data_IF_600347657538
#
_entry.id   IF_600347657538
#
_cell.length_a   1.000
_cell.length_b   1.000
_cell.length_c   1.000
_cell.angle_alpha   90.00
_cell.angle_beta   90.00
_cell.angle_gamma   90.00
#
_symmetry.space_group_name_H-M   'P 1'
#
loop_
_entity.id
_entity.type
_entity.pdbx_description
1 polymer ?
#
# COMPACT_ATOMS: atom_id res chain seq x y z
N UNK A 1 -24.28 1.99 0.72
CA UNK A 1 -24.67 0.48 0.91
C UNK A 1 -22.37 0.63 0.93
N UNK A 2 -21.63 -0.05 1.55
CA UNK A 2 -20.27 -0.05 1.11
C UNK A 2 -19.94 -1.24 0.07
N UNK A 3 -19.42 -1.40 -0.79
CA UNK A 3 -19.11 -2.66 -1.89
C UNK A 3 -17.94 -3.00 -1.64
N UNK A 4 -17.66 -4.51 -1.60
CA UNK A 4 -16.40 -5.24 -1.57
C UNK A 4 -16.19 -4.69 -2.69
N UNK A 5 -14.59 -4.21 -2.95
CA UNK A 5 -13.85 -4.39 -3.93
C UNK A 5 -12.60 -5.25 -4.08
N UNK A 6 -12.26 -6.08 -3.12
CA UNK A 6 -11.62 -7.12 -3.16
C UNK A 6 -12.06 -8.17 -1.70
N UNK A 7 -12.18 -9.47 -2.18
CA UNK A 7 -12.49 -10.46 -1.42
C UNK A 7 -11.43 -11.88 -1.52
N UNK A 8 -11.42 -12.03 -0.37
CA UNK A 8 -10.50 -13.03 -0.02
C UNK A 8 -11.41 -14.52 1.01
N UNK A 9 -11.72 -15.84 0.81
CA UNK A 9 -11.93 -16.69 1.46
C UNK A 9 -11.39 -18.14 1.49
N UNK A 10 -10.66 -17.94 2.78
CA UNK A 10 -9.83 -19.38 2.76
C UNK A 10 -8.79 -19.74 1.79
N UNK A 11 -8.33 -18.64 1.76
CA UNK A 11 -7.14 -18.05 0.19
C UNK A 11 -6.04 -18.84 1.06
N UNK A 12 -4.86 -19.85 0.22
CA UNK A 12 -3.77 -20.48 0.57
C UNK A 12 -3.12 -20.53 -0.27
N UNK A 13 -1.59 -19.99 0.17
CA UNK A 13 -1.00 -20.27 -1.25
C UNK A 13 0.64 -20.71 -1.32
N UNK A 14 1.36 -21.64 -1.94
CA UNK A 14 2.80 -22.31 -1.37
C UNK A 14 3.29 -22.13 -3.04
N UNK A 15 4.55 -21.56 -2.69
CA UNK A 15 5.63 -21.14 -3.93
C UNK A 15 5.80 -22.50 -4.48
N UNK A 16 6.35 -22.71 -5.70
CA UNK A 16 6.85 -23.87 -6.08
C UNK A 16 8.29 -24.54 -5.97
N UNK A 17 9.06 -24.19 -4.89
CA UNK A 17 9.85 -24.61 -4.05
C UNK A 17 9.45 -25.01 -2.46
N UNK A 18 8.14 -24.98 -2.36
CA UNK A 18 7.39 -25.84 -1.67
C UNK A 18 7.00 -24.69 -0.07
N UNK A 19 7.25 -23.63 -0.55
CA UNK A 19 7.56 -22.69 0.71
C UNK A 19 5.90 -22.06 0.96
N UNK A 20 5.36 -22.75 2.28
CA UNK A 20 3.78 -22.26 2.80
C UNK A 20 4.05 -20.80 2.74
N UNK A 21 3.39 -19.72 2.47
CA UNK A 21 3.38 -18.22 2.09
C UNK A 21 2.19 -17.97 3.01
N UNK A 22 0.81 -18.99 2.35
CA UNK A 22 -0.62 -18.23 3.39
C UNK A 22 -1.18 -19.25 3.36
N UNK A 23 -2.11 -19.39 4.55
CA UNK A 23 -2.56 -20.56 4.79
C UNK A 23 -3.96 -19.48 5.60
N UNK A 24 -5.08 -19.76 4.67
CA UNK A 24 -6.27 -19.94 4.73
C UNK A 24 -6.93 -18.65 5.16
N UNK A 25 -6.54 -17.59 4.81
CA UNK A 25 -6.32 -16.09 5.02
C UNK A 25 -7.93 -16.03 3.76
N UNK A 26 -8.84 -15.63 4.80
CA UNK A 26 -10.24 -14.54 4.52
C UNK A 26 -10.11 -13.25 5.15
N UNK A 27 -10.15 -12.35 3.89
CA UNK A 27 -10.10 -10.90 3.95
C UNK A 27 -11.16 -9.83 2.92
N UNK A 28 -11.40 -9.05 3.44
CA UNK A 28 -12.51 -8.19 2.74
C UNK A 28 -12.04 -6.72 2.99
N UNK A 29 -11.59 -6.09 1.44
CA UNK A 29 -11.42 -4.84 1.84
C UNK A 29 -13.06 -4.27 0.81
N UNK A 30 -13.43 -3.36 0.88
CA UNK A 30 -14.59 -2.30 1.12
C UNK A 30 -13.84 -1.17 0.14
N UNK A 31 -14.80 -0.90 -0.60
CA UNK A 31 -14.92 1.02 -1.34
C UNK A 31 -15.04 2.16 -0.69
N UNK A 32 -13.59 2.84 -0.59
CA UNK A 32 -13.21 3.90 -0.09
C UNK A 32 -12.14 3.65 1.39
N UNK A 33 -11.95 2.38 2.03
CA UNK A 33 -11.25 1.79 2.82
C UNK A 33 -9.74 1.83 2.96
N UNK A 34 -8.92 2.69 3.60
CA UNK A 34 -7.42 2.51 3.91
C UNK A 34 -6.95 1.52 5.06
N UNK A 35 -6.48 0.18 4.43
CA UNK A 35 -6.24 -0.46 5.53
C UNK A 35 -4.72 -0.96 5.18
N UNK A 36 -3.86 -1.89 6.76
CA UNK A 36 -2.83 -1.99 6.68
C UNK A 36 -2.59 -3.87 6.86
N UNK A 37 -1.89 -4.04 6.02
CA UNK A 37 -1.11 -5.68 6.04
C UNK A 37 0.08 -5.23 6.61
N UNK A 38 0.16 -5.83 8.02
CA UNK A 38 1.44 -5.21 8.87
C UNK A 38 1.85 -6.50 9.35
N UNK A 39 3.48 -7.33 9.12
CA UNK A 39 3.87 -8.18 9.59
C UNK A 39 5.60 -8.40 9.52
N UNK A 40 6.23 -9.43 10.04
CA UNK A 40 7.39 -9.58 10.14
C UNK A 40 7.72 -9.20 8.47
N UNK A 41 8.86 -9.42 7.70
CA UNK A 41 9.64 -9.79 6.51
C UNK A 41 9.59 -11.74 6.26
N UNK A 42 8.75 -12.29 5.07
CA UNK A 42 8.91 -13.80 4.69
C UNK A 42 7.08 -13.94 5.32
N UNK A 43 6.22 -12.87 5.90
CA UNK A 43 5.09 -13.25 6.42
C UNK A 43 4.06 -13.51 5.41
N UNK A 44 4.32 -12.84 4.13
CA UNK A 44 3.29 -13.48 2.99
C UNK A 44 2.48 -12.21 2.50
N UNK A 45 3.42 -11.06 3.36
CA UNK A 45 2.44 -9.70 2.75
C UNK A 45 2.43 -9.34 1.06
N UNK A 46 3.64 -9.31 0.82
CA UNK A 46 3.85 -9.08 -0.72
C UNK A 46 3.01 -10.27 -1.78
N UNK A 47 3.18 -11.43 -1.08
CA UNK A 47 2.37 -13.03 -1.74
C UNK A 47 0.90 -12.42 -2.19
N UNK A 48 0.07 -11.93 -0.76
CA UNK A 48 -1.28 -11.22 -0.48
C UNK A 48 -1.24 -10.11 -1.36
N UNK A 49 -0.63 -9.38 -1.47
CA UNK A 49 -0.85 -8.07 -2.28
C UNK A 49 -1.10 -8.74 -3.46
N UNK A 50 0.05 -9.42 -4.43
CA UNK A 50 0.19 -9.91 -5.61
C UNK A 50 -1.20 -10.84 -5.96
N UNK A 51 -1.97 -11.64 -5.41
CA UNK A 51 -3.05 -12.14 -4.91
C UNK A 51 -4.11 -10.96 -5.29
N UNK A 52 -4.36 -10.28 -4.24
CA UNK A 52 -5.24 -9.33 -4.36
C UNK A 52 -4.58 -8.28 -5.99
N UNK A 53 -3.97 -8.52 -6.35
CA UNK A 53 -3.59 -7.62 -7.70
C UNK A 53 -4.05 -8.41 -9.01
N UNK A 54 -4.17 -9.66 -8.63
CA UNK A 54 -4.96 -10.85 -9.20
C UNK A 54 -3.58 -10.74 -10.45
N UNK A 55 -2.39 -10.79 -9.86
CA UNK A 55 -0.85 -11.31 -10.79
C UNK A 55 -0.83 -12.64 -10.56
N UNK A 56 -1.16 -13.39 -9.34
CA UNK A 56 -1.05 -14.56 -8.82
C UNK A 56 -2.20 -15.05 -8.65
N UNK A 57 -2.59 -16.87 -8.84
CA UNK A 57 -3.63 -17.46 -8.03
C UNK A 57 -3.22 -18.16 -7.16
N UNK A 58 -4.25 -18.32 -6.36
CA UNK A 58 -4.26 -19.07 -5.13
C UNK A 58 -3.82 -20.38 -5.27
N UNK A 59 -3.30 -21.01 -4.34
CA UNK A 59 -3.61 -22.58 -4.15
C UNK A 59 -4.94 -23.41 -4.34
N UNK A 60 -5.39 -22.65 -2.91
CA UNK A 60 -7.05 -23.03 -2.72
C UNK A 60 -7.44 -21.94 -2.35
N UNK A 61 -8.95 -21.84 -2.22
CA UNK A 61 -9.93 -20.72 -1.47
C UNK A 61 -10.15 -19.73 -2.96
N UNK A 62 -11.39 -18.82 -2.34
CA UNK A 62 -11.57 -17.89 -3.74
C UNK A 62 -11.17 -16.32 -3.52
N UNK A 63 -10.89 -16.24 -4.63
CA UNK A 63 -10.78 -14.54 -4.61
C UNK A 63 -11.99 -13.65 -5.35
N UNK A 64 -12.07 -12.41 -5.04
CA UNK A 64 -13.09 -11.73 -6.03
C UNK A 64 -12.55 -10.34 -6.22
N UNK A 65 -11.97 -9.81 -7.62
CA UNK A 65 -12.01 -8.16 -7.41
C UNK A 65 -13.17 -7.60 -8.25
N UNK A 66 -13.61 -6.82 -7.82
CA UNK A 66 -14.78 -5.36 -8.06
C UNK A 66 -16.03 -7.10 -8.56
N UNK A 67 -16.01 -7.89 -7.20
CA UNK A 67 -17.69 -8.94 -7.69
C UNK A 67 -16.78 -10.16 -8.17
N UNK A 68 -15.90 -9.93 -9.64
CA UNK A 68 -15.86 -11.19 -10.28
C UNK A 68 -14.40 -12.42 -9.62
N UNK A 69 -15.05 -12.94 -9.92
CA UNK A 69 -14.23 -14.44 -9.38
C UNK A 69 -13.06 -14.53 -10.04
N UNK A 70 -11.71 -14.91 -9.84
CA UNK A 70 -10.18 -14.61 -9.85
C UNK A 70 -10.13 -16.19 -9.92
N UNK A 71 -9.59 -16.79 -11.33
CA UNK A 71 -8.87 -18.16 -11.10
C UNK A 71 -7.93 -18.12 -11.93
N UNK A 72 -6.98 -19.68 -11.75
CA UNK A 72 -6.07 -19.78 -12.69
C UNK A 72 -5.81 -18.80 -13.92
N UNK A 73 -6.91 -19.48 -14.65
CA UNK A 73 -7.54 -18.90 -16.24
C UNK A 73 -6.96 -17.44 -16.63
N UNK A 74 -7.31 -16.20 -15.55
CA UNK A 74 -7.58 -15.32 -15.89
C UNK A 74 -6.19 -14.78 -15.48
N UNK A 75 -4.86 -15.30 -14.61
CA UNK A 75 -4.20 -14.75 -14.53
C UNK A 75 -3.25 -14.61 -15.77
N UNK A 76 -2.06 -13.91 -16.57
CA UNK A 76 -1.49 -13.20 -17.46
C UNK A 76 -1.75 -13.26 -18.41
N UNK A 77 -3.58 -13.38 -18.75
CA UNK A 77 -4.34 -12.45 -20.01
C UNK A 77 -4.68 -11.05 -19.84
N UNK A 78 -3.74 -10.71 -20.77
CA UNK A 78 -4.39 -9.23 -20.65
C UNK A 78 -6.26 -9.31 -20.70
N UNK A 79 -6.67 -9.69 -21.49
CA UNK A 79 -8.32 -9.04 -21.83
C UNK A 79 -8.74 -9.56 -20.99
N UNK A 80 -8.62 -10.33 -20.23
CA UNK A 80 -9.97 -11.09 -19.08
C UNK A 80 -9.81 -10.00 -18.05
N UNK A 81 -8.05 -9.37 -17.66
CA UNK A 81 -8.11 -8.55 -16.75
C UNK A 81 -8.16 -7.05 -16.94
N UNK A 82 -8.44 -6.70 -17.87
CA UNK A 82 -8.48 -4.74 -18.58
C UNK A 82 -8.86 -4.32 -17.33
N UNK A 83 -10.47 -4.65 -16.96
CA UNK A 83 -11.11 -3.79 -16.84
C UNK A 83 -10.39 -3.61 -14.65
N UNK A 84 -9.88 -4.94 -14.50
CA UNK A 84 -9.52 -4.97 -13.11
C UNK A 84 -8.08 -3.89 -12.92
N UNK A 85 -7.33 -4.25 -14.03
CA UNK A 85 -6.10 -3.38 -14.44
C UNK A 85 -6.35 -1.82 -14.63
N UNK A 86 -7.33 -1.42 -14.78
CA UNK A 86 -7.86 -0.01 -15.34
C UNK A 86 -8.06 0.72 -13.92
N UNK A 87 -8.65 -0.67 -12.75
CA UNK A 87 -9.18 0.26 -11.79
C UNK A 87 -8.06 0.00 -10.29
N UNK A 88 -7.36 -0.82 -10.47
CA UNK A 88 -6.51 -1.11 -9.40
C UNK A 88 -4.76 -0.62 -9.92
N UNK A 89 -4.07 0.13 -9.06
CA UNK A 89 -2.84 0.12 -9.27
C UNK A 89 -2.18 -0.76 -8.35
N UNK A 90 -0.65 -1.51 -8.36
CA UNK A 90 0.42 -1.48 -7.78
C UNK A 90 1.59 -0.92 -7.73
N UNK A 91 2.08 -0.38 -6.46
CA UNK A 91 3.60 -0.20 -6.16
C UNK A 91 4.21 -1.01 -5.10
N UNK A 92 5.33 -1.72 -6.06
CA UNK A 92 5.92 -2.55 -5.58
C UNK A 92 7.18 -2.23 -4.59
N UNK A 93 7.96 -2.95 -3.52
CA UNK A 93 8.67 -2.63 -2.64
C UNK A 93 10.11 -1.81 -3.61
N UNK A 94 10.62 -2.93 -4.80
CA UNK A 94 11.42 -2.88 -5.71
C UNK A 94 11.17 -1.47 -6.66
N UNK A 95 11.51 -0.14 -6.51
CA UNK A 95 11.38 0.70 -7.68
C UNK A 95 12.03 0.42 -8.85
N UNK A 96 13.04 0.08 -8.76
CA UNK A 96 14.23 -0.78 -10.03
C UNK A 96 13.28 -1.69 -10.52
N UNK A 97 12.51 -3.12 -10.22
CA UNK A 97 11.87 -3.55 -10.94
C UNK A 97 10.44 -3.35 -11.04
N UNK A 98 10.23 -1.76 -11.09
CA UNK A 98 8.55 -1.60 -11.89
C UNK A 98 8.94 -0.52 -12.70
N UNK A 99 10.65 0.46 -12.82
CA UNK A 99 10.96 1.12 -13.88
C UNK A 99 11.84 0.81 -14.63
N UNK A 100 11.85 0.14 -15.95
CA UNK A 100 12.37 -0.22 -16.96
C UNK A 100 12.53 0.44 -18.24
N UNK A 101 12.03 1.61 -18.35
CA UNK A 101 11.83 1.96 -19.79
C UNK A 101 13.10 2.89 -20.26
N UNK A 102 13.18 4.02 -21.21
CA UNK A 102 14.22 4.89 -21.71
C UNK A 102 13.98 5.77 -20.31
N UNK A 103 12.75 6.35 -20.54
CA UNK A 103 12.71 7.50 -19.57
C UNK A 103 11.35 7.54 -18.99
N UNK A 104 11.48 8.29 -17.80
CA UNK A 104 10.19 8.02 -16.32
C UNK A 104 8.57 8.55 -17.55
N UNK A 105 8.72 9.18 -18.71
CA UNK A 105 7.47 9.36 -19.43
C UNK A 105 6.96 8.49 -19.73
N UNK A 106 8.14 7.31 -20.40
CA UNK A 106 7.81 6.16 -21.02
C UNK A 106 7.35 5.01 -19.84
N UNK A 107 7.58 5.22 -19.11
CA UNK A 107 7.52 3.95 -17.67
C UNK A 107 5.91 4.34 -17.49
N UNK A 108 5.66 5.67 -17.15
CA UNK A 108 4.43 5.80 -17.17
C UNK A 108 3.10 5.97 -17.80
N UNK A 109 3.56 6.12 -19.23
CA UNK A 109 2.66 6.04 -20.11
C UNK A 109 2.31 4.74 -20.81
N UNK A 110 3.29 3.64 -20.21
CA UNK A 110 3.43 1.90 -20.37
C UNK A 110 2.38 1.69 -19.97
N UNK A 111 1.61 1.53 -18.94
CA UNK A 111 -0.02 1.05 -18.51
C UNK A 111 -1.09 1.11 -19.38
N UNK A 112 -1.61 2.85 -19.74
CA UNK A 112 -2.46 3.84 -20.38
C UNK A 112 -2.34 2.91 -21.70
N UNK A 113 -0.99 2.92 -22.29
CA UNK A 113 -0.76 2.78 -23.73
C UNK A 113 -1.14 1.59 -24.56
N UNK A 114 -0.58 0.11 -22.99
CA UNK A 114 -1.04 -1.15 -23.01
C UNK A 114 -2.60 -1.49 -22.63
N UNK A 115 -3.20 -0.88 -22.01
CA UNK A 115 -4.67 -0.98 -22.18
C UNK A 115 -5.63 0.09 -23.55
N UNK A 116 -4.71 0.22 -24.63
CA UNK A 116 -5.36 1.00 -25.90
C UNK A 116 -5.77 2.27 -25.79
N UNK A 117 -5.53 3.46 -24.53
CA UNK A 117 -5.82 4.58 -24.48
C UNK A 117 -4.89 5.31 -25.65
N UNK A 118 -5.57 5.91 -26.00
CA UNK A 118 -5.08 7.07 -27.57
C UNK A 118 -3.53 7.72 -27.53
N UNK A 119 -2.94 8.12 -27.84
CA UNK A 119 -1.64 8.93 -27.74
C UNK A 119 -1.86 9.72 -27.10
N UNK A 120 -2.81 10.68 -27.47
CA UNK A 120 -2.71 12.42 -27.04
C UNK A 120 -3.39 11.96 -25.88
N UNK A 121 -4.13 11.45 -25.08
CA UNK A 121 -4.89 10.98 -24.07
C UNK A 121 -3.78 10.55 -22.86
N UNK A 122 -3.27 9.43 -23.23
CA UNK A 122 -2.02 9.03 -23.00
C UNK A 122 -0.75 10.35 -22.30
N UNK A 123 -0.75 10.64 -23.07
CA UNK A 123 0.18 12.11 -23.03
C UNK A 123 -0.38 13.45 -21.65
N UNK A 124 -1.53 13.61 -22.40
CA UNK A 124 -2.15 14.14 -21.04
C UNK A 124 -2.12 13.61 -19.84
N UNK A 125 -2.68 12.49 -19.87
CA UNK A 125 -2.48 11.46 -18.63
C UNK A 125 -1.13 11.42 -17.54
N UNK A 126 -0.13 11.37 -18.57
CA UNK A 126 0.91 11.00 -17.61
C UNK A 126 1.73 12.34 -17.38
N UNK A 127 1.27 13.75 -18.17
CA UNK A 127 1.85 15.02 -17.91
C UNK A 127 0.94 15.59 -16.37
N UNK A 128 -0.29 15.06 -16.25
CA UNK A 128 -0.94 15.14 -15.17
C UNK A 128 -0.35 14.28 -14.10
N UNK A 129 -0.14 13.74 -13.84
CA UNK A 129 0.21 12.78 -13.17
C UNK A 129 2.14 12.95 -12.53
N UNK A 130 2.15 13.43 -13.74
CA UNK A 130 3.46 14.09 -13.52
C UNK A 130 3.72 15.32 -12.63
N UNK A 131 2.71 15.98 -12.80
CA UNK A 131 2.77 17.87 -12.28
C UNK A 131 1.90 17.04 -11.22
N UNK A 132 1.23 16.68 -10.63
CA UNK A 132 0.35 16.14 -9.32
C UNK A 132 1.37 15.54 -8.68
N UNK A 133 2.46 15.14 -8.77
CA UNK A 133 3.40 14.12 -8.08
C UNK A 133 4.68 15.36 -7.73
N UNK A 134 4.85 16.44 -8.69
CA UNK A 134 5.69 17.43 -8.30
C UNK A 134 7.14 17.18 -9.42
N UNK A 135 6.87 16.03 -10.18
CA UNK A 135 8.11 15.32 -10.97
C UNK A 135 8.03 15.28 -12.75
N UNK A 136 7.17 16.48 -12.50
CA UNK A 136 7.91 16.71 -13.99
C UNK A 136 8.82 17.11 -14.74
N UNK A 137 9.67 17.60 -14.35
CA UNK A 137 11.36 17.90 -14.42
C UNK A 137 12.04 16.64 -14.64
N UNK A 138 11.92 15.49 -14.43
CA UNK A 138 11.84 13.95 -14.45
C UNK A 138 11.62 13.29 -15.39
N UNK A 139 10.96 13.89 -16.42
CA UNK A 139 10.08 13.23 -17.87
C UNK A 139 11.05 12.83 -18.34
N UNK A 140 11.94 13.30 -18.77
CA UNK A 140 12.67 12.42 -19.92
C UNK A 140 13.93 12.38 -19.34
N UNK A 141 14.24 11.88 -18.21
CA UNK A 141 15.55 11.31 -17.32
C UNK A 141 15.05 9.60 -17.38
N UNK A 142 16.58 9.21 -17.63
CA UNK A 142 16.33 7.73 -17.28
C UNK A 142 16.19 7.21 -15.94
N UNK A 143 15.61 6.30 -15.73
CA UNK A 143 14.90 5.67 -14.20
C UNK A 143 16.44 5.94 -13.36
N UNK A 144 17.38 4.98 -14.23
CA UNK A 144 18.66 4.45 -13.22
C UNK A 144 19.12 5.70 -12.89
N UNK A 145 19.14 7.24 -13.39
CA UNK A 145 19.47 8.35 -12.99
C UNK A 145 18.91 9.40 -11.88
N UNK A 146 17.88 8.57 -11.51
CA UNK A 146 17.36 8.98 -10.26
C UNK A 146 17.61 8.36 -8.96
N UNK A 147 17.69 9.52 -7.68
CA UNK A 147 17.82 9.11 -6.94
C UNK A 147 16.16 8.22 -6.05
N UNK A 148 16.59 7.54 -4.75
CA UNK A 148 15.45 6.83 -4.40
C UNK A 148 14.57 7.27 -4.43
N UNK A 149 14.29 8.36 -3.64
CA UNK A 149 12.92 9.26 -3.80
C UNK A 149 12.36 9.94 -4.86
N UNK A 150 13.33 10.01 -5.98
CA UNK A 150 12.29 10.33 -7.00
C UNK A 150 12.09 8.87 -8.07
N UNK A 151 12.90 8.00 -7.66
CA UNK A 151 12.69 6.41 -8.22
C UNK A 151 11.10 5.94 -7.37
N UNK A 152 10.90 6.46 -6.31
CA UNK A 152 9.64 6.12 -5.58
C UNK A 152 8.43 6.75 -6.27
N UNK A 153 8.23 8.17 -6.31
CA UNK A 153 7.24 8.66 -6.98
C UNK A 153 6.97 8.44 -8.38
N UNK A 154 8.56 7.80 -8.91
CA UNK A 154 8.40 7.61 -11.00
C UNK A 154 7.22 6.42 -10.13
N UNK A 155 7.51 5.16 -9.69
CA UNK A 155 6.84 3.82 -9.47
C UNK A 155 5.26 4.52 -9.03
N UNK A 156 5.28 5.56 -8.06
CA UNK A 156 3.65 6.09 -7.76
C UNK A 156 2.78 6.15 -8.69
N UNK A 157 3.89 6.84 -10.05
CA UNK A 157 3.50 7.44 -11.14
C UNK A 157 2.34 6.91 -11.88
N UNK A 158 3.43 5.74 -11.88
CA UNK A 158 2.70 4.54 -13.14
C UNK A 158 1.67 3.67 -12.51
N UNK A 159 1.37 3.56 -11.24
CA UNK A 159 0.67 3.56 -10.23
C UNK A 159 -0.80 4.22 -10.78
N UNK A 160 -0.77 5.49 -10.38
CA UNK A 160 -1.68 6.44 -10.57
C UNK A 160 -2.09 7.10 -11.52
N UNK A 161 -1.23 7.06 -12.57
CA UNK A 161 -1.99 7.52 -14.25
C UNK A 161 -3.16 6.91 -15.01
N UNK A 162 -3.79 6.03 -14.63
CA UNK A 162 -4.68 5.70 -15.11
C UNK A 162 -6.33 5.84 -14.21
N UNK A 163 -5.94 6.71 -13.03
CA UNK A 163 -6.79 6.92 -11.95
C UNK A 163 -7.47 5.94 -10.68
N UNK A 164 -6.47 4.96 -10.29
CA UNK A 164 -7.36 3.34 -10.51
C UNK A 164 -7.81 3.88 -9.23
N UNK A 165 -9.36 2.81 -8.60
CA UNK A 165 -9.92 3.16 -7.64
C UNK A 165 -9.16 2.38 -6.36
N UNK A 166 -8.45 1.29 -6.57
CA UNK A 166 -7.54 0.76 -5.58
C UNK A 166 -6.06 0.82 -5.82
N UNK A 167 -5.25 1.20 -4.64
CA UNK A 167 -3.87 1.50 -4.86
C UNK A 167 -3.02 0.31 -3.95
N UNK A 168 -2.39 -0.55 -4.25
CA UNK A 168 -1.69 -1.67 -3.47
C UNK A 168 -0.23 -1.15 -3.51
N UNK A 169 0.24 -0.88 -2.14
CA UNK A 169 1.57 -0.45 -1.74
C UNK A 169 2.38 -1.63 -1.39
N UNK A 170 3.33 -2.18 -1.67
CA UNK A 170 4.45 -2.43 -0.88
C UNK A 170 5.29 -2.28 -0.04
N UNK A 171 5.30 -2.03 1.28
CA UNK A 171 6.76 -1.13 1.43
C UNK A 171 6.90 0.31 1.29
N UNK A 172 6.06 0.59 0.63
CA UNK A 172 6.47 2.04 -0.33
C UNK A 172 7.31 3.14 0.74
N UNK A 173 7.35 2.77 2.10
CA UNK A 173 8.10 4.04 2.54
C UNK A 173 9.79 3.21 2.83
N UNK A 174 9.81 2.44 1.85
CA UNK A 174 11.46 1.44 2.29
C UNK A 174 12.46 2.60 1.31
N UNK A 175 13.11 2.93 2.17
CA UNK A 175 14.73 3.53 2.06
C UNK A 175 14.05 5.34 1.24
N UNK A 176 13.18 5.71 1.75
CA UNK A 176 13.05 7.10 2.05
C UNK A 176 13.24 7.78 2.98
N UNK A 177 14.14 9.26 2.64
CA UNK A 177 14.54 9.38 3.83
C UNK A 177 13.11 10.70 4.49
N UNK A 178 13.18 11.37 5.80
CA UNK A 178 11.77 12.03 6.61
C UNK A 178 11.56 12.60 5.83
N UNK A 179 11.97 13.67 5.06
CA UNK A 179 11.20 14.49 3.92
C UNK A 179 10.37 13.81 3.05
N UNK A 180 10.79 12.88 2.25
CA UNK A 180 9.68 12.11 1.34
C UNK A 180 8.91 11.46 1.94
N UNK A 181 9.02 10.69 3.11
CA UNK A 181 8.10 9.75 3.75
C UNK A 181 7.05 10.77 3.86
N UNK A 182 6.98 12.47 4.26
CA UNK A 182 6.08 12.94 5.00
C UNK A 182 5.27 13.37 3.64
N UNK A 183 6.05 13.52 2.79
CA UNK A 183 5.48 14.22 1.56
C UNK A 183 4.41 12.51 0.90
N UNK A 184 5.17 11.89 0.89
CA UNK A 184 4.29 10.30 0.30
C UNK A 184 2.95 10.30 1.52
N UNK A 185 2.97 10.36 2.80
CA UNK A 185 2.06 10.58 3.58
C UNK A 185 1.10 11.32 3.32
N UNK A 186 1.40 12.43 3.23
CA UNK A 186 0.52 13.60 2.57
C UNK A 186 0.06 13.31 1.33
N UNK A 187 0.48 12.32 0.25
CA UNK A 187 -0.10 12.02 -0.80
C UNK A 187 -1.27 11.15 -0.86
N UNK A 188 -1.17 10.24 0.46
CA UNK A 188 -1.92 8.94 0.71
C UNK A 188 -3.19 9.51 1.08
N UNK A 189 -2.73 10.49 2.35
CA UNK A 189 -4.54 11.50 2.88
C UNK A 189 -5.24 12.11 1.31
N UNK A 190 -4.52 12.61 0.66
CA UNK A 190 -5.16 13.36 -0.36
C UNK A 190 -5.58 12.01 -0.94
N UNK A 191 -5.12 11.34 -1.43
CA UNK A 191 -6.01 10.01 -2.39
C UNK A 191 -7.09 9.81 -1.27
N UNK A 192 -6.88 9.03 -0.21
CA UNK A 192 -7.94 8.71 0.70
C UNK A 192 -9.02 9.72 0.65
N UNK A 193 -9.12 11.44 0.77
CA UNK A 193 -9.78 12.12 0.67
C UNK A 193 -10.57 12.03 -0.76
N UNK A 194 -9.81 11.37 -1.79
CA UNK A 194 -10.33 11.59 -3.29
C UNK A 194 -11.48 10.48 -2.57
N UNK A 195 -11.04 9.39 -2.23
CA UNK A 195 -12.23 8.21 -1.98
C UNK A 195 -11.47 7.14 -2.46
N UNK A 196 -10.31 7.15 -2.85
CA UNK A 196 -9.21 6.18 -3.06
C UNK A 196 -9.36 5.06 -1.93
N UNK A 197 -9.30 3.36 -2.84
CA UNK A 197 -9.08 2.86 -1.55
C UNK A 197 -7.50 2.01 -1.30
N UNK A 198 -7.17 1.82 -0.18
CA UNK A 198 -5.69 1.99 0.19
C UNK A 198 -5.44 0.41 0.89
N UNK A 199 -4.30 0.21 0.34
CA UNK A 199 -4.23 -1.19 0.97
C UNK A 199 -2.29 -1.18 1.34
N UNK A 200 -2.01 -1.20 2.28
CA UNK A 200 -0.30 -0.65 2.36
C UNK A 200 -0.02 -2.40 3.22
N UNK A 201 0.96 -3.02 2.25
CA UNK A 201 1.77 -3.67 3.24
C UNK A 201 2.85 -3.20 3.63
N UNK A 202 2.95 -3.12 4.92
CA UNK A 202 4.75 -2.87 5.72
C UNK A 202 4.94 -3.54 6.90
N UNK A 203 5.79 -3.27 7.31
CA UNK A 203 6.69 -3.70 8.75
C UNK A 203 6.65 -2.34 9.49
N UNK A 204 6.71 -0.77 8.93
CA UNK A 204 7.24 0.06 9.55
C UNK A 204 5.44 0.50 10.43
N UNK A 205 5.78 0.84 11.44
CA UNK A 205 4.67 1.05 12.10
C UNK A 205 4.39 2.63 12.87
N UNK A 206 4.91 3.95 11.65
CA UNK A 206 5.16 4.63 12.45
C UNK A 206 4.16 5.77 11.67
N UNK A 207 4.23 5.59 10.28
CA UNK A 207 3.01 5.81 9.35
C UNK A 207 1.67 5.85 9.39
N UNK A 208 1.30 4.34 9.53
CA UNK A 208 0.00 3.54 9.26
C UNK A 208 -1.16 4.74 10.28
N UNK A 209 -0.96 4.91 11.72
CA UNK A 209 -2.51 5.82 12.48
C UNK A 209 -1.92 7.26 11.34
N UNK A 210 -1.91 7.25 10.35
CA UNK A 210 -1.99 8.73 9.95
C UNK A 210 -2.84 8.86 8.86
N UNK A 211 -2.68 6.63 8.06
CA UNK A 211 -2.92 7.36 6.92
C UNK A 211 -4.17 6.06 6.60
N UNK A 212 -4.36 4.89 7.46
CA UNK A 212 -4.96 3.58 7.62
C UNK A 212 -5.88 3.91 9.14
N UNK A 213 -6.95 2.88 8.75
CA UNK A 213 -8.04 3.05 9.72
C UNK A 213 -8.06 1.34 10.52
N UNK A 214 -7.81 0.33 9.35
CA UNK A 214 -7.93 -0.92 10.09
C UNK A 214 -6.34 -1.43 9.85
N UNK A 215 -5.87 -2.63 10.74
CA UNK A 215 -4.75 -3.27 10.54
C UNK A 215 -4.96 -4.48 10.37
N UNK A 216 -4.40 -5.27 9.76
CA UNK A 216 -4.66 -6.87 9.44
C UNK A 216 -3.02 -7.63 9.77
N UNK A 217 -2.60 -8.22 10.80
CA UNK A 217 -1.78 -8.59 11.32
C UNK A 217 -1.12 -10.22 10.77
N UNK A 218 -0.42 -10.22 9.94
CA UNK A 218 -0.08 -11.01 9.39
C UNK A 218 1.01 -12.26 9.70
N UNK A 219 1.37 -13.19 9.80
CA UNK A 219 2.47 -13.78 9.50
C UNK A 219 2.10 -15.35 9.27
N UNK A 220 1.87 -15.63 7.71
CA UNK A 220 1.14 -16.68 7.38
C UNK A 220 -0.18 -16.93 7.41
N UNK A 221 -0.73 -16.21 8.52
CA UNK A 221 -2.14 -16.53 8.83
C UNK A 221 -2.19 -15.07 9.18
N UNK A 222 -3.83 -15.03 9.92
CA UNK A 222 -3.93 -14.05 10.10
C UNK A 222 -4.06 -13.61 11.70
N UNK A 223 -2.98 -13.41 12.00
CA UNK A 223 -3.01 -12.79 13.89
C UNK A 223 -4.08 -12.24 14.68
N UNK A 224 -4.27 -11.20 14.16
CA UNK A 224 -5.11 -10.20 14.92
C UNK A 224 -5.63 -9.34 13.41
N UNK A 225 -6.95 -9.13 13.73
CA UNK A 225 -7.35 -7.93 12.73
C UNK A 225 -8.04 -7.16 13.77
N UNK A 226 -8.08 -5.44 13.47
CA UNK A 226 -8.74 -4.76 14.08
C UNK A 226 -8.55 -3.44 13.62
N UNK A 227 -9.40 -2.00 14.58
CA UNK A 227 -8.68 -0.55 14.26
C UNK A 227 -7.26 -0.66 14.38
N UNK A 228 -6.81 0.56 13.61
CA UNK A 228 -5.50 0.33 13.86
C UNK A 228 -4.76 0.76 15.60
N UNK A 229 -5.72 1.66 16.78
CA UNK A 229 -5.55 1.85 17.71
C UNK A 229 -5.53 0.58 18.51
N UNK A 230 -7.03 -0.11 18.12
CA UNK A 230 -6.85 -1.54 19.17
C UNK A 230 -6.16 -2.44 18.56
N UNK A 231 -4.92 -2.38 17.79
CA UNK A 231 -4.47 -3.45 17.32
C UNK A 231 -2.64 -2.47 17.78
N UNK A 232 -2.26 -1.42 17.55
CA UNK A 232 -1.68 -0.78 18.21
C UNK A 232 -0.74 -0.64 19.38
N UNK A 233 -2.10 -0.66 20.18
CA UNK A 233 -1.89 -0.37 21.87
C UNK A 233 -1.93 -1.80 22.14
N UNK A 234 -1.91 -2.86 21.78
CA UNK A 234 -1.57 -4.38 22.20
C UNK A 234 0.06 -4.52 21.71
N UNK A 235 0.87 -4.26 23.28
CA UNK A 235 2.14 -4.24 22.84
C UNK A 235 2.68 -6.08 22.56
N UNK A 236 2.00 -6.82 23.63
CA UNK A 236 2.19 -8.16 23.45
C UNK A 236 2.06 -9.35 22.38
N UNK A 237 1.07 -8.18 21.99
CA UNK A 237 0.46 -8.77 19.79
C UNK A 237 1.76 -8.12 19.00
N UNK A 238 1.69 -7.05 19.32
CA UNK A 238 2.83 -6.69 18.63
C UNK A 238 4.43 -7.20 18.89
N UNK A 239 4.61 -7.69 19.85
CA UNK A 239 5.83 -8.06 20.38
C UNK A 239 5.82 -9.70 19.60
N UNK A 240 4.97 -10.39 20.41
CA UNK A 240 4.78 -11.61 19.43
C UNK A 240 4.66 -11.92 17.60
N UNK A 241 4.06 -10.71 16.99
CA UNK A 241 4.12 -10.74 15.95
C UNK A 241 5.84 -10.13 14.95
N UNK A 242 6.44 -9.96 15.77
CA UNK A 242 8.03 -9.06 15.88
C UNK A 242 7.79 -8.08 14.89
N UNK A 243 6.83 -7.00 15.26
CA UNK A 243 6.77 -5.84 15.32
C UNK A 243 6.65 -4.36 15.95
N UNK A 244 7.21 -3.57 15.58
CA UNK A 244 7.67 -2.70 16.27
C UNK A 244 6.57 -1.75 16.68
N UNK A 245 6.57 -0.89 18.25
CA UNK A 245 5.41 -0.24 18.58
C UNK A 245 6.06 1.11 18.06
N UNK A 246 4.93 2.04 17.86
CA UNK A 246 5.31 3.41 17.43
C UNK A 246 6.30 4.25 18.04
N UNK A 247 7.18 4.98 17.86
CA UNK A 247 8.79 5.73 18.77
C UNK A 247 7.19 6.47 19.64
N UNK A 248 6.76 7.14 19.34
CA UNK A 248 5.88 7.85 20.01
C UNK A 248 4.91 7.30 21.44
N UNK A 249 4.28 6.16 20.61
CA UNK A 249 3.56 5.31 21.89
C UNK A 249 5.05 5.16 22.82
N UNK A 250 5.57 4.66 22.27
CA UNK A 250 6.95 4.27 23.67
C UNK A 250 7.27 4.95 24.50
N UNK A 251 7.29 6.24 23.55
CA UNK A 251 8.04 7.85 24.53
C UNK A 251 7.06 8.00 25.64
N UNK A 252 5.48 8.08 25.15
CA UNK A 252 4.28 8.19 26.16
C UNK A 252 4.48 7.13 27.24
N UNK A 253 4.25 5.50 27.29
CA UNK A 253 4.74 5.20 28.28
C UNK A 253 6.06 5.11 28.85
N UNK A 254 7.14 5.56 28.40
CA UNK A 254 7.84 5.94 29.93
C UNK A 254 7.96 7.10 30.33
N UNK A 255 6.82 7.71 29.77
CA UNK A 255 6.83 8.98 30.86
C UNK A 255 5.49 8.44 31.68
N UNK A 256 4.80 7.47 32.11
CA UNK A 256 4.31 6.67 32.68
C UNK A 256 2.71 7.22 32.81
N UNK A 257 2.61 8.09 31.69
CA UNK A 257 1.08 8.65 31.29
C UNK A 257 0.51 7.99 30.78
N UNK A 258 -0.79 7.23 31.41
CA UNK A 258 -1.03 6.02 31.35
C UNK A 258 -2.63 6.24 30.55
N UNK A 259 -3.25 7.61 30.52
CA UNK A 259 -4.84 7.48 29.97
C UNK A 259 -5.08 7.59 28.85
N UNK A 260 -4.23 8.40 28.04
CA UNK A 260 -4.27 8.80 26.60
C UNK A 260 -2.87 8.68 25.69
N UNK A 261 -2.48 7.46 24.98
CA UNK A 261 -1.15 6.61 24.81
C UNK A 261 -1.35 7.52 23.37
N UNK A 262 -0.55 9.13 22.55
CA UNK A 262 -0.81 9.27 21.36
C UNK A 262 -0.67 7.70 20.16
N UNK A 263 -0.78 8.17 19.20
CA UNK A 263 -0.30 7.04 18.35
C UNK A 263 0.34 8.20 16.98
N UNK A 264 0.30 9.08 16.99
CA UNK A 264 1.06 9.79 15.51
C UNK A 264 1.89 11.13 16.26
N UNK A 265 2.97 11.31 16.05
CA UNK A 265 3.71 12.64 16.31
C UNK A 265 2.45 14.17 16.47
N UNK A 266 2.36 14.27 15.85
CA UNK A 266 0.72 15.65 16.05
C UNK A 266 0.14 15.81 17.00
N UNK A 267 -0.28 14.02 17.46
CA UNK A 267 -1.51 13.94 18.48
C UNK A 267 -0.32 14.16 20.03
N UNK A 268 0.97 13.81 19.99
CA UNK A 268 2.05 13.77 20.90
C UNK A 268 2.45 15.32 21.35
N UNK A 269 2.52 15.87 20.22
CA UNK A 269 2.76 17.60 20.42
C UNK A 269 1.61 18.01 20.99
N UNK A 270 0.58 17.73 20.49
CA UNK A 270 -0.76 18.60 21.10
C UNK A 270 -0.89 17.70 22.98
N UNK A 271 -0.59 16.60 22.54
CA UNK A 271 -0.30 16.16 24.74
C UNK A 271 0.86 17.04 25.25
N UNK A 272 1.82 16.93 24.73
CA UNK A 272 3.15 17.96 25.59
C UNK A 272 2.73 19.46 26.12
N UNK A 273 2.17 20.10 24.69
CA UNK A 273 1.86 21.34 25.01
C UNK A 273 0.97 21.38 26.29
N UNK A 274 -0.40 20.34 26.29
CA UNK A 274 -1.20 20.22 27.47
C UNK A 274 -0.33 19.89 29.07
N UNK A 275 0.72 19.52 28.56
CA UNK A 275 1.28 18.84 30.05
C UNK A 275 2.49 19.96 30.30
N UNK A 276 2.94 20.87 29.63
CA UNK A 276 3.75 21.87 29.88
C UNK A 276 3.55 23.22 30.11
N UNK A 277 2.21 23.08 29.83
CA UNK A 277 1.44 24.65 30.22
C UNK A 277 1.71 25.65 29.33
N UNK A 278 2.19 25.59 27.90
CA UNK A 278 2.34 26.29 26.51
C UNK A 278 0.96 26.25 25.94
N UNK A 279 0.13 27.06 26.42
CA UNK A 279 -1.58 27.39 25.46
C UNK A 279 -1.50 27.73 23.34
#
# INVERSE_FOLDING_TARGET
>A
MVHPVIELEDVSYTYPDGTDALNRISIRIDEGESAAIAGPNGAGKSTLLLIMAGLVAPSSGEVRIFGRKIGKKDIGRAESMSDIRKRMGIVFQDADTQLFSATVYDDVAFGPMHLGIGEDEVDEMVKSTLEFLGITHLSERHPYDLSGGEKRKAAIATALVSSPDVLLLDEPTADLDPKNRREFVELLKKLKEDGKTIVIATHEMDILPEVVERMIVLNGEIVREGSIGEVMLDEKLLERANLDVPVVTRLFKLLKNSDDIPLTVEEAIGRIKEMVGDK
#
